data_IF_949698580805
#
_entry.id   IF_949698580805
#
_cell.length_a   1.000
_cell.length_b   1.000
_cell.length_c   1.000
_cell.angle_alpha   90.00
_cell.angle_beta   90.00
_cell.angle_gamma   90.00
#
_symmetry.space_group_name_H-M   'P 1'
#
loop_
_entity.id
_entity.type
_entity.pdbx_description
1 polymer ?
#
# COMPACT_ATOMS: atom_id res chain seq x y z
N UNK A 1 -26.63 10.19 8.25
CA UNK A 1 -26.33 10.06 7.08
C UNK A 1 -24.85 10.85 7.32
N UNK A 2 -23.52 10.70 7.38
CA UNK A 2 -22.95 11.34 8.74
C UNK A 2 -21.12 10.76 8.31
N UNK A 3 -20.72 10.02 7.29
CA UNK A 3 -20.12 9.08 6.80
C UNK A 3 -19.37 9.16 5.50
N UNK A 4 -19.78 9.79 5.26
CA UNK A 4 -18.83 10.50 3.56
C UNK A 4 -17.52 10.99 4.92
N UNK A 5 -16.93 10.38 5.64
CA UNK A 5 -15.75 10.70 5.97
C UNK A 5 -14.59 11.47 5.31
N UNK A 6 -14.36 12.84 5.30
CA UNK A 6 -14.11 13.94 4.35
C UNK A 6 -12.76 13.62 4.26
N UNK A 7 -12.46 12.51 3.49
CA UNK A 7 -10.74 11.60 3.47
C UNK A 7 -10.31 12.38 2.29
N UNK A 8 -11.04 13.44 1.41
CA UNK A 8 -10.99 14.52 0.48
C UNK A 8 -10.26 16.09 0.81
N UNK A 9 -10.05 16.19 2.20
CA UNK A 9 -9.85 17.05 3.31
C UNK A 9 -8.13 16.99 3.47
N UNK A 10 -7.75 14.91 3.21
CA UNK A 10 -6.43 14.97 3.50
C UNK A 10 -5.85 14.73 2.24
N UNK A 11 -4.29 14.89 2.06
CA UNK A 11 -3.92 14.46 1.00
C UNK A 11 -4.01 12.60 0.99
N UNK A 12 -4.58 11.98 -0.22
CA UNK A 12 -4.58 10.50 -0.25
C UNK A 12 -3.33 10.13 -1.35
N UNK A 13 -2.76 9.11 -0.44
CA UNK A 13 -1.93 8.12 -1.16
C UNK A 13 -2.29 6.92 -1.01
N UNK A 14 -1.66 6.35 -2.89
CA UNK A 14 -2.57 4.43 -2.68
C UNK A 14 -0.84 4.04 -2.39
N UNK A 15 -0.70 2.88 -1.79
CA UNK A 15 -0.06 2.27 -1.29
C UNK A 15 -0.40 0.93 -1.23
N UNK A 16 0.52 0.63 -2.80
CA UNK A 16 -0.04 -0.95 -3.67
C UNK A 16 0.59 -2.06 -2.51
N UNK A 17 1.78 -1.42 -1.94
CA UNK A 17 2.69 -2.68 -1.27
C UNK A 17 3.79 -3.16 -2.14
N UNK A 18 4.63 -2.93 -1.51
CA UNK A 18 5.94 -3.58 -2.31
C UNK A 18 6.51 -4.73 -3.46
N UNK A 19 5.89 -5.44 -2.77
CA UNK A 19 5.82 -6.83 -3.73
C UNK A 19 4.93 -6.44 -4.85
N UNK A 20 3.74 -5.75 -4.77
CA UNK A 20 2.59 -5.96 -5.70
C UNK A 20 3.34 -5.02 -7.17
N UNK A 21 4.17 -3.91 -6.64
CA UNK A 21 4.58 -2.67 -7.09
C UNK A 21 5.04 -3.34 -7.94
N UNK A 22 6.55 -4.33 -7.81
CA UNK A 22 7.38 -5.40 -8.35
C UNK A 22 7.28 -6.29 -9.52
N UNK A 23 6.37 -7.00 -9.00
CA UNK A 23 5.72 -8.45 -9.48
C UNK A 23 4.75 -8.03 -10.54
N UNK A 24 3.80 -6.30 -10.74
CA UNK A 24 2.72 -6.47 -10.97
C UNK A 24 2.48 -4.77 -11.31
N UNK A 25 3.80 -4.79 -12.21
CA UNK A 25 3.30 -2.63 -12.39
C UNK A 25 2.25 -2.50 -12.97
N UNK A 26 2.26 -3.44 -14.11
CA UNK A 26 0.75 -2.98 -15.24
C UNK A 26 -0.69 -2.93 -13.93
N UNK A 27 -0.58 -3.98 -13.58
CA UNK A 27 -1.63 -4.13 -12.31
C UNK A 27 -1.97 -2.58 -11.79
N UNK A 28 -1.03 -2.60 -10.69
CA UNK A 28 -0.45 -0.90 -9.98
C UNK A 28 -1.11 0.04 -10.69
N UNK A 29 -0.68 0.05 -11.98
CA UNK A 29 -1.25 1.22 -13.06
C UNK A 29 -2.62 1.41 -13.20
N UNK A 30 -3.03 0.20 -13.08
CA UNK A 30 -4.59 0.24 -13.72
C UNK A 30 -5.71 0.73 -12.25
N UNK A 31 -5.03 -0.03 -11.25
CA UNK A 31 -5.82 0.13 -9.77
C UNK A 31 -5.59 1.88 -9.40
N UNK A 32 -3.90 2.57 -10.21
CA UNK A 32 -3.99 4.02 -9.75
C UNK A 32 -4.62 4.48 -10.65
N UNK A 33 -5.30 4.71 -11.86
CA UNK A 33 -5.44 5.27 -12.81
C UNK A 33 -7.20 4.65 -12.31
N UNK A 34 -8.01 3.89 -11.95
CA UNK A 34 -9.16 3.75 -11.51
C UNK A 34 -9.37 4.42 -10.23
N UNK A 35 -8.14 5.03 -9.26
CA UNK A 35 -8.30 5.56 -7.94
C UNK A 35 -8.29 7.03 -8.18
N UNK A 36 -7.61 7.43 -9.46
CA UNK A 36 -7.38 8.96 -10.44
C UNK A 36 -8.85 9.29 -10.74
N UNK A 37 -9.52 8.25 -10.95
CA UNK A 37 -11.00 8.54 -11.56
C UNK A 37 -11.98 8.95 -10.36
N UNK A 38 -11.50 8.70 -9.14
CA UNK A 38 -12.76 9.00 -7.78
C UNK A 38 -11.63 10.02 -7.60
N UNK A 39 -10.51 10.29 -7.49
CA UNK A 39 -9.99 11.29 -6.46
C UNK A 39 -9.56 12.33 -7.48
N UNK A 40 -9.30 12.29 -8.31
CA UNK A 40 -8.68 13.49 -9.55
C UNK A 40 -7.52 13.39 -8.93
N UNK A 41 -6.63 14.74 -9.16
CA UNK A 41 -5.30 15.31 -8.72
C UNK A 41 -4.97 14.81 -7.35
N UNK A 42 -5.69 14.74 -6.21
CA UNK A 42 -5.87 14.61 -4.98
C UNK A 42 -4.71 13.62 -4.48
N UNK A 43 -4.97 12.19 -5.51
CA UNK A 43 -4.32 11.08 -4.94
C UNK A 43 -2.83 11.10 -5.64
N UNK A 44 -2.00 10.50 -5.07
CA UNK A 44 -0.34 10.33 -5.32
C UNK A 44 -0.32 8.69 -5.08
N UNK A 45 0.64 7.61 -5.87
CA UNK A 45 1.03 6.90 -5.85
C UNK A 45 2.40 6.53 -4.88
N UNK A 46 2.30 5.66 -3.68
CA UNK A 46 3.30 5.82 -2.68
C UNK A 46 4.03 4.52 -3.17
N UNK A 47 5.28 4.75 -3.34
CA UNK A 47 5.93 3.63 -3.76
C UNK A 47 7.10 2.60 -2.95
N UNK A 48 6.84 3.21 -1.68
CA UNK A 48 7.97 2.75 -0.40
C UNK A 48 7.16 1.46 0.18
N UNK A 49 8.21 0.45 0.59
CA UNK A 49 7.63 -0.46 1.29
C UNK A 49 7.53 -0.30 3.01
N UNK A 50 6.18 -0.70 3.36
CA UNK A 50 5.98 -0.49 4.62
C UNK A 50 7.22 -1.11 5.62
N UNK A 51 7.96 -1.97 5.32
CA UNK A 51 8.91 -2.64 6.23
C UNK A 51 10.16 -2.18 6.23
N UNK A 52 10.46 -0.90 5.31
CA UNK A 52 11.32 -0.66 4.89
C UNK A 52 11.22 1.34 5.02
N UNK A 53 10.03 1.77 5.48
CA UNK A 53 9.64 3.20 5.56
C UNK A 53 9.67 3.59 7.25
N UNK A 54 10.60 5.49 6.84
CA UNK A 54 10.80 6.00 7.96
C UNK A 54 9.40 6.64 8.60
N UNK A 55 9.49 6.56 9.69
CA UNK A 55 8.58 6.42 10.65
C UNK A 55 8.30 8.27 10.30
N UNK A 56 9.63 9.19 10.35
CA UNK A 56 9.48 10.42 10.44
C UNK A 56 9.38 11.46 9.11
N UNK A 57 8.80 10.15 7.66
CA UNK A 57 8.34 10.64 6.52
C UNK A 57 6.79 11.07 6.25
N UNK A 58 6.07 10.91 7.56
CA UNK A 58 4.34 11.45 7.65
C UNK A 58 4.57 11.97 9.20
N UNK A 59 4.68 13.41 9.25
CA UNK A 59 4.48 14.04 10.08
C UNK A 59 2.96 14.94 9.68
N UNK A 60 2.33 14.83 8.44
CA UNK A 60 0.85 15.57 8.30
C UNK A 60 -0.04 14.01 8.21
N UNK A 61 -1.39 14.71 8.60
CA UNK A 61 -2.30 13.76 8.63
C UNK A 61 -2.70 13.38 7.14
N UNK A 62 -2.72 11.87 6.58
CA UNK A 62 -3.22 11.34 5.31
C UNK A 62 -3.73 10.57 5.93
N UNK A 63 -4.44 10.29 4.18
CA UNK A 63 -5.32 8.66 3.86
C UNK A 63 -4.80 7.69 3.15
N UNK A 64 -4.31 6.83 3.87
CA UNK A 64 -3.43 5.77 2.95
C UNK A 64 -4.38 4.33 2.13
N UNK A 65 -4.55 4.33 0.99
CA UNK A 65 -5.52 3.69 0.42
C UNK A 65 -4.49 2.67 -0.38
N UNK A 66 -4.52 1.03 0.53
CA UNK A 66 -3.84 0.06 -0.11
C UNK A 66 -4.48 -1.41 0.02
N UNK A 67 -4.10 -2.30 -1.03
CA UNK A 67 -4.31 -3.38 -1.67
C UNK A 67 -3.73 -4.74 -1.08
N UNK A 68 -2.76 -4.09 0.04
CA UNK A 68 -1.78 -5.35 0.77
C UNK A 68 -1.83 -5.11 2.25
N UNK A 69 -2.62 -6.58 2.59
CA UNK A 69 -3.12 -6.32 4.11
C UNK A 69 -1.76 -5.99 5.50
N UNK A 70 -0.62 -6.53 4.62
CA UNK A 70 0.91 -6.25 5.75
C UNK A 70 0.81 -4.77 5.67
N UNK A 71 0.75 -3.88 4.61
CA UNK A 71 0.99 -2.47 4.67
C UNK A 71 -0.09 -1.89 5.19
N UNK A 72 -1.64 -2.51 5.23
CA UNK A 72 -2.62 -1.51 6.32
C UNK A 72 -2.01 -1.54 7.51
N UNK A 73 -1.69 -3.19 8.19
CA UNK A 73 -1.25 -3.19 9.78
C UNK A 73 -0.12 -2.94 9.93
N UNK A 74 0.95 -2.36 9.36
CA UNK A 74 1.87 -1.83 9.61
C UNK A 74 2.08 -0.51 9.56
N UNK A 75 1.52 0.75 8.53
CA UNK A 75 1.02 2.08 8.51
C UNK A 75 0.18 2.20 9.43
N UNK A 76 -0.94 1.67 9.94
CA UNK A 76 -1.79 1.97 10.59
C UNK A 76 -1.31 1.61 12.41
N UNK A 77 -0.30 0.76 12.28
CA UNK A 77 0.05 0.70 13.77
C UNK A 77 1.32 1.99 13.86
N UNK A 78 2.11 2.28 12.79
CA UNK A 78 3.16 3.12 12.94
C UNK A 78 2.82 4.48 12.87
N UNK A 79 1.97 5.07 12.71
CA UNK A 79 1.85 6.51 12.00
C UNK A 79 0.21 6.80 12.56
N UNK A 80 0.27 7.55 13.65
CA UNK A 80 -0.70 7.69 14.34
C UNK A 80 -1.68 8.75 13.73
N UNK A 81 -1.22 9.65 12.92
CA UNK A 81 -1.49 9.94 11.74
C UNK A 81 -2.00 10.28 10.51
N UNK A 82 -1.80 8.52 10.57
CA UNK A 82 -2.22 7.95 8.95
C UNK A 82 -3.52 7.20 8.88
N UNK A 83 -4.91 7.53 8.45
CA UNK A 83 -6.11 7.37 7.85
C UNK A 83 -5.90 6.24 6.84
N UNK A 84 -6.35 4.46 7.76
CA UNK A 84 -5.91 3.27 6.49
C UNK A 84 -7.31 3.44 5.94
N UNK A 85 -7.22 3.19 4.69
CA UNK A 85 -8.47 2.68 3.89
C UNK A 85 -8.01 1.28 3.16
N UNK A 86 -8.78 0.21 3.36
CA UNK A 86 -8.83 -0.75 2.19
C UNK A 86 -9.29 -0.48 1.29
N UNK A 87 -8.50 -0.95 0.16
CA UNK A 87 -8.84 -0.79 -1.61
C UNK A 87 -10.34 -1.06 -1.34
N UNK A 88 -10.73 -2.65 -1.14
CA UNK A 88 -11.94 -3.16 -1.36
C UNK A 88 -13.28 -2.33 -0.92
N UNK A 89 -12.57 -1.65 0.17
CA UNK A 89 -13.93 -1.22 1.01
C UNK A 89 -14.08 0.04 0.03
N UNK A 90 -12.84 0.83 -0.22
CA UNK A 90 -13.26 2.17 -1.23
C UNK A 90 -13.94 1.72 -2.63
N UNK A 91 -13.52 0.25 -3.11
CA UNK A 91 -13.87 0.12 -4.25
C UNK A 91 -15.72 -0.39 -4.12
N UNK A 92 -15.70 -0.96 -2.94
CA UNK A 92 -17.30 -1.13 -2.68
C UNK A 92 -18.08 -0.11 -2.35
N UNK A 93 -17.68 1.12 -1.90
CA UNK A 93 -18.36 2.44 -1.72
C UNK A 93 -18.65 2.98 -3.34
N UNK A 94 -17.83 2.59 -4.09
CA UNK A 94 -17.68 3.65 -5.42
C UNK A 94 -18.08 2.83 -6.51
N UNK A 95 -18.38 1.47 -6.59
CA UNK A 95 -18.60 0.61 -7.77
C UNK A 95 -19.94 0.50 -8.06
N UNK A 96 -20.88 1.27 -7.59
CA UNK A 96 -22.24 1.26 -8.03
C UNK A 96 -22.03 2.95 -9.32
N UNK A 97 -21.37 3.70 -9.43
CA UNK A 97 -20.70 4.57 -10.21
C UNK A 97 -19.56 4.66 -11.46
N UNK A 98 -18.47 3.55 -10.48
CA UNK A 98 -17.44 2.94 -11.30
C UNK A 98 -17.30 1.85 -10.95
N UNK A 99 -17.83 0.84 -11.94
CA UNK A 99 -17.36 -0.40 -11.67
C UNK A 99 -16.25 -1.01 -12.40
N UNK A 100 -15.17 -1.91 -11.98
CA UNK A 100 -14.11 -2.47 -12.41
C UNK A 100 -14.15 -3.26 -13.91
N UNK A 101 -15.49 -3.90 -14.34
CA UNK A 101 -16.12 -5.33 -14.28
C UNK A 101 -15.09 -6.14 -14.71
N UNK A 102 -14.54 -6.78 -15.72
CA UNK A 102 -14.16 -7.59 -15.97
C UNK A 102 -12.79 -7.79 -15.13
N UNK A 103 -12.04 -6.67 -15.03
CA UNK A 103 -10.71 -6.75 -14.67
C UNK A 103 -11.02 -6.62 -12.49
N UNK A 104 -11.98 -6.50 -12.09
CA UNK A 104 -11.88 -6.93 -10.75
C UNK A 104 -11.79 -8.58 -10.37
N UNK A 105 -12.40 -9.21 -11.13
CA UNK A 105 -11.99 -10.70 -11.25
C UNK A 105 -10.24 -11.00 -11.55
N UNK A 106 -10.11 -10.22 -12.32
CA UNK A 106 -8.74 -10.91 -12.57
C UNK A 106 -7.57 -9.71 -11.02
N UNK A 107 -7.86 -8.58 -10.74
CA UNK A 107 -7.41 -7.93 -9.93
C UNK A 107 -7.57 -8.85 -8.44
N UNK A 108 -8.54 -9.76 -8.03
CA UNK A 108 -8.28 -10.50 -7.12
C UNK A 108 -7.70 -11.53 -7.25
N UNK A 109 -7.81 -12.48 -8.13
CA UNK A 109 -6.70 -13.50 -8.44
C UNK A 109 -5.27 -13.09 -8.29
N UNK A 110 -5.24 -11.82 -9.04
CA UNK A 110 -3.56 -11.76 -9.28
C UNK A 110 -3.15 -11.29 -7.61
N UNK A 111 -4.06 -10.36 -6.63
CA UNK A 111 -3.47 -10.18 -5.34
C UNK A 111 -3.77 -12.04 -5.14
N UNK A 112 -4.34 -13.07 -4.78
CA UNK A 112 -3.94 -14.30 -4.40
C UNK A 112 -3.04 -14.94 -4.82
N UNK A 113 -2.44 -14.50 -5.76
CA UNK A 113 -1.30 -14.86 -6.55
C UNK A 113 0.08 -14.01 -6.04
N UNK A 114 -0.30 -12.79 -5.42
CA UNK A 114 0.94 -12.22 -5.11
C UNK A 114 1.32 -11.32 -3.58
N UNK A 115 -0.18 -11.87 -2.98
CA UNK A 115 -0.23 -11.20 -1.06
C UNK A 115 0.80 -11.11 -0.79
N UNK A 116 1.42 -10.60 -0.44
CA UNK A 116 1.56 -10.36 0.84
C UNK A 116 0.94 -10.99 2.45
N UNK A 117 1.30 -12.36 2.24
CA UNK A 117 1.04 -13.18 2.72
C UNK A 117 2.33 -13.29 3.74
N UNK A 118 2.71 -12.36 4.92
CA UNK A 118 3.71 -12.36 5.52
C UNK A 118 5.42 -12.95 5.15
N UNK A 119 5.63 -12.82 3.77
CA UNK A 119 7.09 -13.54 3.81
C UNK A 119 7.51 -12.40 2.79
N UNK A 120 8.02 -10.89 3.64
CA UNK A 120 9.37 -10.52 3.16
C UNK A 120 10.18 -12.28 3.51
N UNK A 121 11.15 -12.38 2.78
CA UNK A 121 11.58 -13.92 3.03
C UNK A 121 12.58 -13.52 4.19
N UNK A 122 11.62 -13.76 5.17
CA UNK A 122 12.84 -13.29 6.21
C UNK A 122 14.29 -14.08 6.89
N UNK A 123 13.80 -15.06 6.34
CA UNK A 123 15.40 -15.79 6.05
C UNK A 123 16.43 -15.09 5.40
N UNK A 124 16.06 -14.59 3.74
CA UNK A 124 17.39 -13.70 3.01
C UNK A 124 17.70 -12.68 3.65
N UNK A 125 16.22 -11.93 4.30
CA UNK A 125 16.52 -9.97 5.07
C UNK A 125 17.87 -10.63 6.18
N UNK A 126 17.33 -11.66 7.36
CA UNK A 126 17.65 -12.33 8.33
C UNK A 126 19.66 -12.50 7.84
N UNK A 127 20.17 -13.27 7.14
CA UNK A 127 21.01 -14.12 6.50
C UNK A 127 21.40 -12.41 6.12
N UNK A 128 21.22 -11.75 4.95
CA UNK A 128 21.57 -10.05 4.83
C UNK A 128 22.19 -9.19 5.79
N UNK A 129 21.15 -8.97 7.37
CA UNK A 129 20.94 -8.61 8.18
C UNK A 129 22.66 -8.63 8.87
N UNK A 130 22.37 -10.60 9.15
CA UNK A 130 24.00 -11.23 9.84
C UNK A 130 24.80 -10.60 9.12
N UNK A 131 25.00 -11.42 7.51
CA UNK A 131 26.38 -10.73 7.16
C UNK A 131 26.50 -9.42 6.77
N UNK A 132 25.51 -8.25 6.68
CA UNK A 132 26.21 -6.92 6.69
C UNK A 132 26.37 -6.57 8.63
N UNK A 133 25.91 -7.23 9.67
CA UNK A 133 26.43 -7.26 11.22
C UNK A 133 27.87 -7.43 11.03
N UNK A 134 28.06 -8.72 10.44
CA UNK A 134 29.49 -9.50 10.67
C UNK A 134 30.59 -8.71 9.31
N UNK A 135 30.10 -7.92 8.40
CA UNK A 135 30.94 -6.86 7.72
C UNK A 135 31.53 -5.35 8.36
N UNK A 136 30.13 -5.08 8.99
CA UNK A 136 30.29 -3.85 9.59
C UNK A 136 31.37 -3.79 11.39
N UNK A 137 31.16 -4.66 11.81
CA UNK A 137 32.07 -5.35 13.07
C UNK A 137 33.33 -5.75 12.37
N UNK A 138 34.05 -6.20 11.19
CA UNK A 138 35.40 -6.44 11.14
C UNK A 138 36.07 -4.86 10.99
N UNK A 139 36.85 -4.79 12.02
CA UNK A 139 37.64 -3.56 12.37
C UNK A 139 38.71 -4.59 11.54
N UNK A 140 39.25 -3.57 10.96
CA UNK A 140 40.56 -4.19 9.95
C UNK A 140 42.15 -4.43 11.12
#
# INVERSE_FOLDING_TARGET
>A
MDTFDNIAQYPIYFAPGCQLLQLQPTMVSDVYDYLRRLFGDKIRLYTRCCGLDDANQHDEEAVFITLCDTCFKIYGSTYANLHMRDFWDVYDEYKSIYPLGEKEAELRKALKSTLCDYTLPQKALKNWMEEWKTWSTKED
#
